data_IF_851776627320
#
_entry.id   IF_851776627320
#
_cell.length_a   1.000
_cell.length_b   1.000
_cell.length_c   1.000
_cell.angle_alpha   90.00
_cell.angle_beta   90.00
_cell.angle_gamma   90.00
#
_symmetry.space_group_name_H-M   'P 1'
#
loop_
_entity.id
_entity.type
_entity.pdbx_description
1 polymer ?
#
# COMPACT_ATOMS: atom_id res chain seq x y z
N UNK A 1 -10.23 0.04 -12.79
CA UNK A 1 -10.29 -0.37 -11.39
C UNK A 1 -11.61 -0.51 -10.76
N UNK A 2 -11.95 -1.57 -9.91
CA UNK A 2 -13.26 -2.28 -9.22
C UNK A 2 -14.41 -2.13 -9.53
N UNK A 3 -14.85 -0.44 -10.02
CA UNK A 3 -16.37 -0.12 -10.62
C UNK A 3 -16.12 -0.71 -12.31
N UNK A 4 -14.76 -0.37 -13.07
CA UNK A 4 -15.03 -0.72 -14.22
C UNK A 4 -15.22 -2.39 -14.51
N UNK A 5 -14.54 -3.20 -13.26
CA UNK A 5 -15.10 -4.75 -13.51
C UNK A 5 -16.18 -4.85 -12.92
N UNK A 6 -16.73 -4.45 -12.24
CA UNK A 6 -17.91 -4.04 -11.38
C UNK A 6 -19.25 -4.40 -12.66
N UNK A 7 -19.24 -3.25 -13.64
CA UNK A 7 -19.99 -2.57 -14.59
C UNK A 7 -19.56 -4.42 -15.77
N UNK A 8 -18.61 -4.95 -16.08
CA UNK A 8 -18.33 -5.80 -16.99
C UNK A 8 -18.96 -6.84 -16.52
N UNK A 9 -19.27 -7.37 -15.40
CA UNK A 9 -19.48 -8.49 -14.56
C UNK A 9 -21.45 -8.19 -14.19
N UNK A 10 -21.66 -7.12 -14.51
CA UNK A 10 -23.10 -6.58 -13.82
C UNK A 10 -23.42 -6.67 -12.81
N UNK A 11 -22.52 -6.71 -11.44
CA UNK A 11 -22.38 -6.89 -10.41
C UNK A 11 -22.67 -5.44 -9.14
N UNK A 12 -23.67 -5.08 -8.87
CA UNK A 12 -23.34 -3.53 -7.93
C UNK A 12 -22.66 -3.77 -6.59
N UNK A 13 -22.73 -4.75 -6.02
CA UNK A 13 -22.91 -5.14 -4.35
C UNK A 13 -21.75 -6.39 -4.56
N UNK A 14 -21.40 -6.52 -3.38
CA UNK A 14 -20.83 -8.12 -2.93
C UNK A 14 -19.02 -8.22 -4.11
N UNK A 15 -19.12 -9.59 -3.83
CA UNK A 15 -17.45 -9.97 -4.35
C UNK A 15 -17.72 -11.61 -4.52
N UNK A 16 -17.52 -12.20 -5.32
CA UNK A 16 -17.32 -13.64 -4.91
C UNK A 16 -15.71 -13.52 -4.14
N UNK A 17 -15.66 -15.06 -3.34
CA UNK A 17 -15.05 -15.50 -2.52
C UNK A 17 -13.98 -16.32 -3.02
N UNK A 18 -13.98 -16.30 -4.43
CA UNK A 18 -13.00 -17.23 -5.11
C UNK A 18 -11.84 -16.66 -5.45
N UNK A 19 -10.53 -17.01 -4.67
CA UNK A 19 -8.71 -16.13 -4.56
C UNK A 19 -8.02 -16.05 -6.05
N UNK A 20 -9.38 -16.81 -7.26
CA UNK A 20 -8.77 -16.68 -8.87
C UNK A 20 -9.15 -15.57 -9.33
N UNK A 21 -10.63 -15.25 -9.12
CA UNK A 21 -11.41 -14.23 -9.69
C UNK A 21 -11.12 -12.76 -9.63
N UNK A 22 -10.93 -12.24 -10.84
CA UNK A 22 -10.07 -10.67 -10.81
C UNK A 22 -10.96 -9.72 -9.58
N UNK A 23 -12.38 -9.59 -9.94
CA UNK A 23 -13.13 -8.90 -8.73
C UNK A 23 -12.34 -9.15 -7.41
N UNK A 24 -12.50 -10.43 -7.26
CA UNK A 24 -12.12 -10.69 -5.53
C UNK A 24 -10.81 -9.60 -5.30
N UNK A 25 -9.33 -10.04 -6.69
CA UNK A 25 -8.23 -9.50 -5.92
C UNK A 25 -8.21 -8.01 -6.45
N UNK A 26 -8.94 -7.40 -6.95
CA UNK A 26 -9.05 -5.89 -7.19
C UNK A 26 -10.06 -5.36 -5.77
N UNK A 27 -10.94 -6.01 -4.90
CA UNK A 27 -11.07 -5.36 -4.16
C UNK A 27 -10.40 -5.77 -2.71
N UNK A 28 -9.69 -6.65 -3.00
CA UNK A 28 -8.86 -7.22 -1.71
C UNK A 28 -7.53 -5.59 -1.97
N UNK A 29 -6.83 -5.42 -3.27
CA UNK A 29 -5.93 -4.68 -3.42
C UNK A 29 -6.47 -3.33 -2.75
N UNK A 30 -8.13 -3.13 -3.02
CA UNK A 30 -8.25 -1.59 -2.67
C UNK A 30 -8.39 -1.57 -1.53
N UNK A 31 -9.35 -2.36 -0.61
CA UNK A 31 -9.26 -2.51 0.90
C UNK A 31 -7.74 -2.19 1.48
N UNK A 32 -6.86 -3.17 1.03
CA UNK A 32 -5.48 -2.54 1.41
C UNK A 32 -4.77 -1.33 1.19
N UNK A 33 -5.26 -0.51 0.29
CA UNK A 33 -4.96 0.63 -0.38
C UNK A 33 -5.67 1.42 0.85
N UNK A 34 -7.14 1.23 0.69
CA UNK A 34 -7.87 2.22 2.11
C UNK A 34 -6.90 2.17 3.49
N UNK A 35 -6.83 1.02 3.66
CA UNK A 35 -6.38 1.07 5.20
C UNK A 35 -4.70 1.61 4.92
N UNK A 36 -3.97 2.02 4.05
CA UNK A 36 -2.38 2.38 4.41
C UNK A 36 -2.45 3.37 3.89
N UNK A 37 -3.02 3.85 2.99
CA UNK A 37 -2.39 4.87 2.14
C UNK A 37 -3.08 6.37 2.99
N UNK A 38 -3.99 6.32 3.71
CA UNK A 38 -4.48 7.79 4.72
C UNK A 38 -3.34 7.80 5.59
N UNK A 39 -2.86 6.30 6.25
CA UNK A 39 -1.99 6.36 7.30
C UNK A 39 -0.31 7.01 6.03
N UNK A 40 -0.07 6.95 5.46
CA UNK A 40 0.76 7.02 4.73
C UNK A 40 1.00 8.39 4.42
N UNK A 41 -0.38 8.89 3.70
CA UNK A 41 -0.41 10.37 3.67
C UNK A 41 0.03 11.25 4.62
N UNK A 42 -0.51 10.98 5.82
CA UNK A 42 -0.32 11.90 7.39
C UNK A 42 1.49 11.46 7.47
N UNK A 43 1.96 10.24 7.58
CA UNK A 43 3.19 10.17 7.91
C UNK A 43 3.81 11.64 7.03
N UNK A 44 3.88 11.50 5.75
CA UNK A 44 4.55 12.22 4.77
C UNK A 44 4.64 13.96 5.10
N UNK A 45 3.14 13.84 5.55
CA UNK A 45 2.85 15.59 5.75
C UNK A 45 3.58 15.92 6.89
N UNK A 46 3.52 14.80 8.17
CA UNK A 46 4.73 14.80 8.97
C UNK A 46 5.79 15.55 9.14
N UNK A 47 6.27 14.65 8.59
CA UNK A 47 7.66 14.02 7.86
C UNK A 47 8.13 15.80 7.10
N UNK A 48 6.88 16.66 6.33
CA UNK A 48 7.09 17.89 5.75
C UNK A 48 7.69 18.60 6.85
N UNK A 49 6.05 18.63 7.68
CA UNK A 49 6.20 19.73 9.18
C UNK A 49 7.71 19.54 10.19
N UNK A 50 8.53 18.34 10.14
CA UNK A 50 9.23 18.87 10.56
C UNK A 50 11.28 18.71 9.83
N UNK A 51 10.95 19.57 8.48
CA UNK A 51 11.43 19.33 7.29
C UNK A 51 11.86 18.40 6.63
N UNK A 52 12.11 18.03 5.32
CA UNK A 52 12.26 16.91 4.59
C UNK A 52 14.10 17.18 4.07
N UNK A 53 14.67 15.96 4.55
CA UNK A 53 16.23 15.57 3.87
C UNK A 53 16.41 14.61 2.95
N UNK A 54 17.21 14.34 2.16
CA UNK A 54 17.69 13.24 0.84
C UNK A 54 17.22 12.36 0.96
N UNK A 55 17.02 12.06 2.39
CA UNK A 55 17.29 10.07 3.07
C UNK A 55 15.29 10.13 3.18
N UNK A 56 14.62 11.56 3.60
CA UNK A 56 13.52 10.81 2.91
C UNK A 56 12.88 10.65 2.26
N UNK A 57 13.19 11.82 0.88
CA UNK A 57 12.50 11.52 -0.16
C UNK A 57 12.94 10.33 -1.01
N UNK A 58 14.12 9.95 -0.77
CA UNK A 58 14.36 8.71 -1.47
C UNK A 58 13.87 7.21 -0.40
N UNK A 59 13.40 7.73 1.16
CA UNK A 59 12.36 6.75 2.07
C UNK A 59 10.66 6.86 0.88
N UNK A 60 10.65 8.07 0.96
CA UNK A 60 9.28 8.05 0.56
C UNK A 60 8.79 7.37 -0.54
N UNK A 61 9.96 7.75 -1.93
CA UNK A 61 9.87 6.74 -3.25
C UNK A 61 10.15 5.24 -3.28
N UNK A 62 10.94 4.92 -1.96
CA UNK A 62 11.05 3.89 -1.84
C UNK A 62 9.48 2.71 -1.57
N UNK A 63 9.01 3.65 -0.30
CA UNK A 63 7.47 3.51 0.15
C UNK A 63 6.57 3.17 -0.81
N UNK A 64 6.54 4.08 -1.55
CA UNK A 64 5.22 4.60 -2.49
C UNK A 64 5.32 3.25 -3.66
N UNK A 65 6.92 2.88 -4.06
CA UNK A 65 6.98 1.28 -4.90
C UNK A 65 6.52 0.15 -4.31
N UNK A 66 7.14 0.22 -3.14
CA UNK A 66 6.51 -0.93 -2.02
C UNK A 66 5.24 -1.21 -2.18
N UNK A 67 4.30 0.04 -1.86
CA UNK A 67 2.93 -0.11 -1.86
C UNK A 67 2.21 -0.66 -3.38
N UNK A 68 2.53 -0.02 -4.57
CA UNK A 68 2.58 -0.14 -5.91
C UNK A 68 2.79 -1.90 -5.95
N UNK A 69 4.18 -2.59 -5.35
CA UNK A 69 4.54 -3.83 -5.23
C UNK A 69 3.63 -4.60 -4.88
N UNK A 70 2.75 -4.40 -3.55
CA UNK A 70 1.63 -4.82 -3.06
C UNK A 70 0.21 -5.33 -3.91
N UNK A 71 0.31 -4.39 -4.54
CA UNK A 71 -0.77 -4.43 -5.74
C UNK A 71 -0.79 -5.22 -6.72
N UNK A 72 0.42 -5.25 -7.43
CA UNK A 72 0.60 -6.22 -8.70
C UNK A 72 1.36 -6.94 -7.77
N UNK A 73 1.76 -7.58 -6.40
CA UNK A 73 1.54 -8.38 -5.79
C UNK A 73 -0.05 -9.23 -5.49
N UNK A 74 -1.16 -8.63 -5.56
CA UNK A 74 -2.18 -9.13 -5.48
C UNK A 74 -2.88 -9.25 -7.39
N UNK A 75 -3.03 -8.19 -7.62
CA UNK A 75 -3.80 -8.68 -9.26
C UNK A 75 -2.97 -9.47 -10.13
N UNK A 76 -1.40 -9.44 -10.01
CA UNK A 76 -1.06 -9.99 -11.61
C UNK A 76 -0.88 -11.72 -11.36
N UNK A 77 -0.84 -12.16 -10.09
CA UNK A 77 -0.96 -14.17 -9.92
C UNK A 77 -2.06 -14.17 -10.34
N UNK A 78 -2.06 -15.57 -11.20
CA UNK A 78 -3.36 -16.09 -11.60
C UNK A 78 -4.29 -16.90 -10.14
N UNK A 79 -3.53 -16.69 -8.88
CA UNK A 79 -4.45 -16.52 -7.57
C UNK A 79 -3.93 -16.89 -6.77
N UNK A 80 -4.63 -15.99 -5.59
CA UNK A 80 -4.73 -15.30 -3.82
C UNK A 80 -4.13 -16.75 -2.90
N UNK A 81 -4.41 -17.68 -3.59
CA UNK A 81 -4.49 -18.84 -2.85
C UNK A 81 -3.16 -19.26 -2.07
N UNK A 82 -2.01 -18.63 -2.98
CA UNK A 82 -0.65 -19.04 -2.49
C UNK A 82 0.22 -17.35 -2.46
N UNK A 83 1.32 -17.88 -1.02
CA UNK A 83 1.76 -16.83 -0.90
C UNK A 83 2.62 -16.50 -2.49
N UNK A 84 2.98 -14.62 -2.67
CA UNK A 84 3.94 -14.61 -3.59
C UNK A 84 4.81 -13.13 -2.94
N UNK A 85 6.34 -13.62 -3.27
CA UNK A 85 7.55 -12.62 -3.36
C UNK A 85 7.23 -11.27 -3.25
N UNK A 86 6.29 -10.89 -4.41
CA UNK A 86 6.18 -9.40 -4.54
C UNK A 86 5.23 -8.85 -3.02
N UNK A 87 3.99 -9.48 -2.92
CA UNK A 87 3.43 -9.03 -1.39
C UNK A 87 4.32 -8.87 -0.10
N UNK A 88 5.52 -9.87 -0.20
CA UNK A 88 5.67 -10.15 1.14
C UNK A 88 7.13 -8.81 0.92
N UNK A 89 7.70 -8.91 0.10
CA UNK A 89 8.54 -7.60 -0.34
C UNK A 89 8.07 -6.48 -0.32
N UNK A 90 7.05 -6.11 -0.61
CA UNK A 90 6.27 -4.72 -0.98
C UNK A 90 5.75 -4.79 0.05
N UNK A 91 4.77 -5.62 1.45
CA UNK A 91 4.78 -5.10 2.85
C UNK A 91 6.36 -5.00 3.90
N UNK A 92 7.14 -5.89 3.44
CA UNK A 92 8.42 -5.47 4.42
C UNK A 92 8.94 -4.45 3.83
N UNK A 93 9.07 -3.60 2.70
CA UNK A 93 9.41 -2.15 1.91
C UNK A 93 8.81 -1.18 2.73
N UNK A 94 7.53 -1.19 2.82
CA UNK A 94 6.31 -0.32 3.32
C UNK A 94 6.72 0.08 4.95
N UNK A 95 6.49 -1.30 5.45
CA UNK A 95 6.45 -1.21 6.90
C UNK A 95 7.99 -0.68 7.49
N UNK A 96 9.29 -1.01 7.03
CA UNK A 96 10.50 -0.50 7.12
C UNK A 96 10.62 1.06 6.73
N UNK A 97 10.31 1.54 5.82
CA UNK A 97 10.25 2.57 5.32
C UNK A 97 9.26 3.62 5.95
N UNK A 98 8.24 3.12 6.68
CA UNK A 98 7.00 3.95 7.07
C UNK A 98 7.74 4.26 8.62
N UNK A 99 8.13 3.00 9.53
CA UNK A 99 9.01 3.04 10.81
C UNK A 99 9.84 3.89 10.85
N UNK A 100 10.73 3.84 10.15
CA UNK A 100 12.16 4.71 9.49
C UNK A 100 11.62 6.73 9.83
N UNK A 101 10.46 6.61 8.31
CA UNK A 101 9.88 8.03 8.49
C UNK A 101 9.19 8.42 10.15
N UNK A 102 8.10 7.37 10.88
CA UNK A 102 7.96 7.97 11.58
C UNK A 102 8.90 8.25 12.92
N UNK A 103 9.98 7.31 13.07
CA UNK A 103 11.28 7.51 14.05
C UNK A 103 11.84 8.78 13.75
N UNK A 104 12.14 9.41 12.53
CA UNK A 104 12.46 10.42 12.54
C UNK A 104 11.73 11.65 12.87
N UNK A 105 10.23 11.77 12.56
CA UNK A 105 9.46 12.86 12.64
C UNK A 105 9.56 12.74 14.67
N UNK A 106 9.73 11.79 15.39
CA UNK A 106 9.43 11.64 16.71
C UNK A 106 10.71 11.89 17.71
N UNK A 107 11.61 11.49 16.94
CA UNK A 107 13.12 12.30 17.04
C UNK A 107 13.29 13.74 17.06
N UNK A 108 12.63 14.69 15.56
CA UNK A 108 12.75 15.62 15.78
C UNK A 108 11.95 16.46 16.62
N UNK A 109 10.83 16.16 16.81
CA UNK A 109 9.58 16.21 18.11
C UNK A 109 10.42 16.64 19.37
N UNK A 110 11.31 15.63 19.48
CA UNK A 110 11.79 15.47 20.80
C UNK A 110 12.90 16.76 21.20
N UNK A 111 13.62 17.27 19.96
CA UNK A 111 14.82 18.03 19.60
C UNK A 111 14.42 19.55 19.55
N UNK A 112 12.88 19.76 19.73
CA UNK A 112 12.40 21.29 19.69
C UNK A 112 11.82 21.51 20.47
#
# INVERSE_FOLDING_TARGET
MVSIVRTKLNVLYAYPNEPDQILYKLVRAHANSTEYVPVVCVIFYLVNLVGITSVDEFMILILTASRLLIIMGICIPKTMARPNWARTLGSFGTNFCALYLIGKVVVELFNM
#
